data_IF_508838867128
#
_entry.id   IF_508838867128
#
_cell.length_a   1.000
_cell.length_b   1.000
_cell.length_c   1.000
_cell.angle_alpha   90.00
_cell.angle_beta   90.00
_cell.angle_gamma   90.00
#
_symmetry.space_group_name_H-M   'P 1'
#
loop_
_entity.id
_entity.type
_entity.pdbx_description
1 polymer ?
#
# COMPACT_ATOMS: atom_id res chain seq x y z
N UNK A 1 -8.81 34.57 -18.39
CA UNK A 1 -9.06 34.26 -16.98
C UNK A 1 -9.28 32.72 -16.64
N UNK A 2 -10.09 32.41 -17.50
CA UNK A 2 -10.61 30.37 -17.50
C UNK A 2 -9.09 29.76 -17.80
N UNK A 3 -8.63 29.97 -18.82
CA UNK A 3 -6.64 29.34 -19.40
C UNK A 3 -6.12 29.39 -17.73
N UNK A 4 -6.01 30.63 -16.99
CA UNK A 4 -5.05 30.48 -15.75
C UNK A 4 -5.95 29.79 -14.90
N UNK A 5 -6.89 29.44 -14.65
CA UNK A 5 -7.61 28.78 -13.26
C UNK A 5 -7.35 27.44 -13.77
N UNK A 6 -7.90 26.73 -15.20
CA UNK A 6 -7.18 25.01 -15.60
C UNK A 6 -5.81 24.82 -15.40
N UNK A 7 -4.77 25.75 -15.87
CA UNK A 7 -3.50 25.78 -15.96
C UNK A 7 -3.16 25.79 -14.52
N UNK A 8 -3.70 26.48 -12.93
CA UNK A 8 -3.58 26.52 -11.76
C UNK A 8 -3.83 24.98 -11.42
N UNK A 9 -4.96 24.53 -11.71
CA UNK A 9 -5.53 23.56 -11.05
C UNK A 9 -4.96 22.38 -11.55
N UNK A 10 -4.13 22.03 -12.78
CA UNK A 10 -3.25 21.17 -13.28
C UNK A 10 -1.77 21.20 -12.43
N UNK A 11 -1.60 22.16 -12.19
CA UNK A 11 -0.07 22.02 -10.96
C UNK A 11 -0.12 21.92 -10.02
N UNK A 12 -1.68 21.97 -9.39
CA UNK A 12 -1.79 21.50 -8.01
C UNK A 12 -1.46 19.96 -7.98
N UNK A 13 -2.37 19.45 -9.06
CA UNK A 13 -2.62 17.90 -9.35
C UNK A 13 -1.07 17.34 -9.72
N UNK A 14 -0.20 18.11 -10.83
CA UNK A 14 1.25 17.61 -10.63
C UNK A 14 1.87 17.41 -9.33
N UNK A 15 1.88 18.67 -8.44
CA UNK A 15 2.74 18.67 -7.26
C UNK A 15 2.24 17.45 -5.89
N UNK A 16 0.76 17.23 -6.07
CA UNK A 16 0.41 16.19 -5.27
C UNK A 16 1.13 14.49 -5.75
N UNK A 17 1.00 14.41 -7.56
CA UNK A 17 1.80 13.42 -7.85
C UNK A 17 3.22 13.51 -7.23
N UNK A 18 4.05 14.20 -7.82
CA UNK A 18 5.12 14.36 -6.79
C UNK A 18 5.53 14.18 -5.48
N UNK A 19 4.57 14.29 -4.30
CA UNK A 19 4.50 14.48 -2.99
C UNK A 19 4.60 12.99 -2.81
N UNK A 20 3.16 12.39 -3.85
CA UNK A 20 3.12 10.89 -3.25
C UNK A 20 4.27 10.35 -3.84
N UNK A 21 5.02 10.20 -4.76
CA UNK A 21 6.35 9.41 -5.64
C UNK A 21 7.11 10.19 -4.33
N UNK A 22 7.82 10.99 -3.84
CA UNK A 22 8.27 11.43 -3.00
C UNK A 22 8.22 10.36 -1.37
N UNK A 23 7.16 10.32 -1.23
CA UNK A 23 6.84 9.96 0.49
C UNK A 23 6.80 8.22 0.26
N UNK A 24 6.70 7.64 -0.94
CA UNK A 24 7.14 5.84 -1.78
C UNK A 24 8.96 6.17 -1.62
N UNK A 25 9.99 7.23 -1.52
CA UNK A 25 11.18 7.01 -0.75
C UNK A 25 11.90 7.62 0.20
N UNK A 26 10.76 7.83 1.03
CA UNK A 26 10.77 8.32 2.48
C UNK A 26 10.98 6.90 3.54
N UNK A 27 11.69 6.82 4.12
CA UNK A 27 11.53 5.67 5.26
C UNK A 27 10.29 5.52 5.90
N UNK A 28 9.66 4.32 6.06
CA UNK A 28 8.42 4.12 6.82
C UNK A 28 8.99 4.71 8.12
N UNK A 29 7.28 5.53 8.89
CA UNK A 29 6.93 6.20 9.56
C UNK A 29 5.69 5.26 10.44
N UNK A 30 5.52 5.71 11.69
CA UNK A 30 4.80 5.36 12.46
C UNK A 30 4.26 7.06 13.45
N UNK A 31 3.00 7.13 13.54
CA UNK A 31 2.77 8.13 14.85
C UNK A 31 2.70 7.56 16.12
N UNK A 32 3.93 8.75 16.57
CA UNK A 32 4.15 8.49 18.32
C UNK A 32 2.56 8.96 18.98
N UNK A 33 2.04 8.07 19.94
CA UNK A 33 0.87 8.78 20.38
C UNK A 33 0.83 9.86 21.46
N UNK A 34 2.13 9.39 21.45
CA UNK A 34 2.71 10.49 23.05
C UNK A 34 2.41 11.95 22.51
N UNK A 35 3.55 12.14 21.21
CA UNK A 35 3.77 13.41 20.91
C UNK A 35 2.43 13.98 19.51
N UNK A 36 2.25 12.77 19.20
CA UNK A 36 1.30 12.68 17.72
C UNK A 36 2.30 13.00 16.29
N UNK A 37 3.57 12.79 16.45
CA UNK A 37 4.37 12.91 15.67
C UNK A 37 4.74 12.28 14.81
N UNK A 38 4.82 11.84 13.65
CA UNK A 38 5.20 10.76 12.61
C UNK A 38 6.72 10.74 12.55
N UNK A 39 7.08 9.48 13.21
CA UNK A 39 8.33 9.21 13.53
C UNK A 39 9.04 8.08 12.61
N UNK A 40 10.43 7.90 12.05
CA UNK A 40 10.70 7.09 11.12
C UNK A 40 11.26 5.56 12.14
N UNK A 41 10.72 4.26 11.44
CA UNK A 41 10.85 2.97 12.09
C UNK A 41 12.58 2.66 11.30
N UNK A 42 13.51 2.38 12.45
CA UNK A 42 14.63 1.96 12.16
C UNK A 42 14.44 0.65 11.62
N UNK A 43 15.56 0.44 11.07
CA UNK A 43 15.42 -0.75 9.79
C UNK A 43 14.48 -1.50 9.16
N UNK A 44 13.01 -0.79 8.61
CA UNK A 44 11.98 -0.87 8.22
C UNK A 44 12.20 -0.59 6.45
N UNK A 45 13.35 0.26 6.08
CA UNK A 45 13.21 0.71 4.89
C UNK A 45 12.70 1.70 4.46
N UNK A 46 12.46 1.97 3.30
CA UNK A 46 11.27 3.14 2.77
C UNK A 46 9.93 2.59 2.26
N UNK A 47 9.08 3.21 2.61
CA UNK A 47 7.37 2.84 2.05
C UNK A 47 7.38 2.40 0.91
N UNK A 48 8.07 2.35 -0.07
CA UNK A 48 8.11 1.44 -1.75
C UNK A 48 8.68 0.26 -1.25
N UNK A 49 9.57 0.11 -0.71
CA UNK A 49 9.98 -1.51 0.29
C UNK A 49 9.12 -2.01 0.53
N UNK A 50 8.25 -1.38 1.75
CA UNK A 50 7.25 -1.95 2.86
C UNK A 50 5.75 -2.33 1.75
N UNK A 51 5.52 -1.56 0.72
CA UNK A 51 4.48 -2.04 -0.30
C UNK A 51 4.79 -2.98 -0.99
N UNK A 52 5.95 -3.18 -1.10
CA UNK A 52 6.30 -4.40 -2.74
C UNK A 52 6.38 -5.51 -1.60
N UNK A 53 7.02 -5.65 -0.09
CA UNK A 53 6.80 -6.54 0.89
C UNK A 53 5.45 -6.95 1.09
N UNK A 54 4.73 -6.02 1.08
CA UNK A 54 2.63 -6.24 1.34
C UNK A 54 1.94 -6.46 0.44
N UNK A 55 2.14 -6.41 -0.82
CA UNK A 55 1.97 -7.11 -2.35
C UNK A 55 2.49 -8.41 -2.55
N UNK A 56 3.81 -8.87 -2.17
CA UNK A 56 4.06 -10.32 -2.56
C UNK A 56 3.56 -11.16 -0.94
N UNK A 57 3.33 -11.13 0.47
CA UNK A 57 2.42 -11.19 0.98
C UNK A 57 0.88 -11.72 1.03
N UNK A 58 0.50 -10.88 0.34
CA UNK A 58 -0.86 -10.51 0.12
C UNK A 58 -1.22 -11.34 -0.57
N UNK A 59 -0.54 -11.26 -1.96
CA UNK A 59 -0.59 -12.17 -3.28
C UNK A 59 -0.78 -13.68 -2.81
N UNK A 60 0.48 -14.34 -1.78
CA UNK A 60 0.98 -15.32 -1.42
C UNK A 60 -0.04 -15.93 -0.48
N UNK A 61 -0.82 -14.74 0.55
CA UNK A 61 -2.19 -15.26 1.47
C UNK A 61 -3.40 -16.14 0.28
N UNK A 62 -3.57 -15.02 -0.86
CA UNK A 62 -4.53 -15.26 -1.57
C UNK A 62 -4.63 -16.58 -2.09
N UNK A 63 -3.40 -17.02 -2.63
CA UNK A 63 -2.70 -17.94 -3.02
C UNK A 63 -3.59 -19.22 -2.39
N UNK A 64 -3.01 -19.27 -1.21
CA UNK A 64 -3.04 -20.70 -0.04
C UNK A 64 -4.68 -20.61 0.48
N UNK A 65 -5.26 -19.91 0.64
CA UNK A 65 -6.67 -19.59 0.46
C UNK A 65 -7.45 -20.05 -0.34
N UNK A 66 -7.12 -19.82 -1.77
CA UNK A 66 -7.75 -20.51 -2.85
C UNK A 66 -7.40 -21.85 -3.12
N UNK A 67 -5.98 -22.64 -2.35
CA UNK A 67 -5.56 -23.70 -2.52
C UNK A 67 -6.52 -24.82 -1.63
N UNK A 68 -6.32 -23.91 -0.54
CA UNK A 68 -7.50 -24.82 0.47
C UNK A 68 -8.71 -25.07 0.20
N UNK A 69 -9.32 -23.80 -0.41
CA UNK A 69 -10.87 -23.81 -1.18
C UNK A 69 -10.76 -25.22 -1.68
N UNK A 70 -9.97 -25.29 -2.93
CA UNK A 70 -10.06 -26.78 -3.50
C UNK A 70 -9.55 -27.83 -3.12
N UNK A 71 -8.79 -27.63 -2.05
CA UNK A 71 -8.35 -28.78 -1.40
C UNK A 71 -9.71 -29.69 -0.89
N UNK A 72 -10.34 -28.34 0.17
CA UNK A 72 -11.65 -28.65 0.85
C UNK A 72 -12.87 -28.96 0.28
N UNK A 73 -13.32 -28.74 -1.20
CA UNK A 73 -13.65 -29.05 -2.26
C UNK A 73 -13.61 -30.63 -2.73
N UNK A 74 -11.96 -31.19 -3.02
CA UNK A 74 -12.18 -32.49 -3.52
C UNK A 74 -13.02 -33.37 -2.09
N UNK A 75 -12.28 -32.86 -0.62
CA UNK A 75 -12.45 -33.88 0.46
C UNK A 75 -14.04 -33.63 0.52
N UNK A 76 -15.18 -32.54 0.25
CA UNK A 76 -16.13 -32.50 1.05
C UNK A 76 -17.04 -32.93 0.14
N UNK A 77 -16.74 -33.77 -1.04
CA UNK A 77 -18.04 -33.91 -1.90
C UNK A 77 -18.52 -35.60 -1.44
N UNK A 78 -17.66 -36.32 -0.74
CA UNK A 78 -18.10 -37.63 0.22
C UNK A 78 -18.47 -37.39 1.08
N UNK A 79 -19.75 -38.27 1.73
CA UNK A 79 -21.21 -37.85 2.68
C UNK A 79 -22.25 -37.19 2.75
N UNK A 80 -22.73 -37.38 1.51
CA UNK A 80 -24.28 -37.78 2.09
C UNK A 80 -24.88 -39.10 2.01
#
# INVERSE_FOLDING_TARGET
>A
MRHRLIKQQRSAFENLVKIGNNILQKPISRVNLETCINEAVENEGTNEQSLIRFAKLHSQEKKLRTKRMEEKNVFGNGHA
#
